data_IF_980167554150
#
_entry.id   IF_980167554150
#
_cell.length_a   1.000
_cell.length_b   1.000
_cell.length_c   1.000
_cell.angle_alpha   90.00
_cell.angle_beta   90.00
_cell.angle_gamma   90.00
#
_symmetry.space_group_name_H-M   'P 1'
#
loop_
_entity.id
_entity.type
_entity.pdbx_description
1 polymer ?
#
# COMPACT_ATOMS: atom_id res chain seq x y z
N UNK A 1 -8.67 12.61 -10.65
CA UNK A 1 -7.76 11.27 -11.52
C UNK A 1 -8.77 10.04 -10.41
N UNK A 2 -9.13 9.31 -11.66
CA UNK A 2 -10.00 8.04 -11.13
C UNK A 2 -8.71 6.73 -10.78
N UNK A 3 -8.58 6.36 -9.65
CA UNK A 3 -7.70 5.12 -9.67
C UNK A 3 -8.06 4.36 -10.51
N UNK A 4 -7.50 3.28 -11.69
CA UNK A 4 -7.48 2.33 -12.67
C UNK A 4 -7.81 1.50 -11.93
N UNK A 5 -7.07 0.72 -10.90
CA UNK A 5 -7.06 -0.42 -10.09
C UNK A 5 -8.41 -0.69 -9.21
N UNK A 6 -8.86 0.68 -8.62
CA UNK A 6 -9.91 0.81 -7.80
C UNK A 6 -11.08 0.38 -8.75
N UNK A 7 -11.53 1.06 -9.75
CA UNK A 7 -12.45 0.96 -10.58
C UNK A 7 -12.55 -0.38 -11.03
N UNK A 8 -11.76 -0.97 -11.53
CA UNK A 8 -11.67 -2.54 -11.82
C UNK A 8 -12.34 -3.45 -10.78
N UNK A 9 -11.65 -3.48 -9.58
CA UNK A 9 -12.24 -3.98 -8.10
C UNK A 9 -13.82 -3.58 -8.08
N UNK A 10 -13.95 -2.54 -8.13
CA UNK A 10 -15.56 -1.94 -7.92
C UNK A 10 -16.39 -2.25 -8.68
N UNK A 11 -15.55 -2.56 -9.85
CA UNK A 11 -16.77 -2.80 -11.54
C UNK A 11 -16.88 -4.47 -11.35
N UNK A 12 -15.62 -4.80 -10.74
CA UNK A 12 -15.73 -6.85 -11.03
C UNK A 12 -16.95 -7.01 -9.62
N UNK A 13 -17.13 -6.18 -8.42
CA UNK A 13 -17.67 -6.72 -7.12
C UNK A 13 -19.13 -6.30 -8.05
N UNK A 14 -19.77 -5.22 -8.72
CA UNK A 14 -20.64 -5.07 -8.99
C UNK A 14 -21.37 -5.90 -9.98
N UNK A 15 -20.32 -6.59 -10.96
CA UNK A 15 -20.61 -7.42 -11.83
C UNK A 15 -20.74 -8.89 -10.98
N UNK A 16 -20.57 -9.24 -10.31
CA UNK A 16 -20.69 -10.34 -9.48
C UNK A 16 -22.00 -10.50 -8.93
N UNK A 17 -22.34 -8.74 -8.16
CA UNK A 17 -23.56 -8.69 -7.56
C UNK A 17 -24.53 -8.51 -8.07
N UNK A 18 -24.58 -7.92 -9.22
CA UNK A 18 -25.67 -8.52 -10.48
C UNK A 18 -26.05 -9.75 -10.79
N UNK A 19 -24.93 -11.05 -10.88
CA UNK A 19 -24.97 -12.10 -11.11
C UNK A 19 -25.78 -12.72 -10.02
N UNK A 20 -25.56 -12.01 -8.73
CA UNK A 20 -26.51 -12.89 -7.61
C UNK A 20 -28.42 -13.20 -7.98
N UNK A 21 -28.41 -14.35 -7.22
CA UNK A 21 -29.67 -14.77 -7.33
C UNK A 21 -30.80 -14.81 -5.99
N UNK A 22 -29.76 -14.95 -4.96
CA UNK A 22 -30.93 -14.70 -3.57
C UNK A 22 -29.52 -14.10 -2.63
N UNK A 23 -29.92 -13.71 -1.59
CA UNK A 23 -29.51 -13.00 -0.36
C UNK A 23 -27.96 -13.72 0.00
N UNK A 24 -28.11 -15.35 -0.14
CA UNK A 24 -26.92 -15.40 0.28
C UNK A 24 -25.96 -15.31 -0.43
N UNK A 25 -25.96 -15.73 -1.77
CA UNK A 25 -24.84 -15.37 -2.79
C UNK A 25 -24.90 -14.12 -2.67
N UNK A 26 -25.57 -12.87 -2.65
CA UNK A 26 -24.86 -11.79 -2.95
C UNK A 26 -24.19 -11.29 -1.36
N UNK A 27 -24.80 -11.89 0.19
CA UNK A 27 -23.68 -11.87 1.42
C UNK A 27 -22.18 -12.38 1.38
N UNK A 28 -22.16 -13.67 0.47
CA UNK A 28 -21.03 -14.50 -0.06
C UNK A 28 -20.17 -13.66 -0.45
N UNK A 29 -20.54 -12.76 -1.78
CA UNK A 29 -19.83 -11.78 -2.49
C UNK A 29 -19.72 -11.03 -1.86
N UNK A 30 -19.86 -10.20 -1.19
CA UNK A 30 -19.77 -8.88 -0.14
C UNK A 30 -19.02 -8.99 1.01
N UNK A 31 -19.11 -10.36 1.70
CA UNK A 31 -18.07 -10.82 2.41
C UNK A 31 -16.69 -10.99 1.83
N UNK A 32 -16.78 -12.24 1.07
CA UNK A 32 -15.44 -12.48 0.66
C UNK A 32 -14.88 -10.57 -0.15
N UNK A 33 -15.57 -9.83 -0.85
CA UNK A 33 -15.02 -8.65 -1.20
C UNK A 33 -14.02 -8.09 -0.41
N UNK A 34 -14.91 -7.53 1.14
CA UNK A 34 -14.35 -7.23 2.26
C UNK A 34 -13.05 -7.90 2.79
N UNK A 35 -13.02 -9.19 2.90
CA UNK A 35 -12.14 -10.74 3.27
C UNK A 35 -10.63 -9.83 2.25
N UNK A 36 -11.17 -9.85 1.05
CA UNK A 36 -9.75 -10.12 0.38
C UNK A 36 -9.41 -8.50 0.33
N UNK A 37 -10.14 -7.49 0.28
CA UNK A 37 -9.59 -5.99 -0.18
C UNK A 37 -9.94 -5.17 1.34
N UNK A 38 -10.61 -5.52 2.56
CA UNK A 38 -10.78 -4.84 3.59
C UNK A 38 -12.00 -3.61 3.28
N UNK A 39 -11.71 -3.24 4.35
CA UNK A 39 -13.04 -2.06 4.61
C UNK A 39 -12.22 -0.87 4.43
N UNK A 40 -12.98 0.54 3.67
CA UNK A 40 -12.50 1.50 3.16
C UNK A 40 -11.58 1.98 2.40
N UNK A 41 -10.64 3.21 2.27
CA UNK A 41 -9.75 3.59 1.57
C UNK A 41 -8.50 2.22 1.56
N UNK A 42 -7.85 1.97 2.81
CA UNK A 42 -6.47 1.09 2.62
C UNK A 42 -7.01 -0.37 2.32
N UNK A 43 -8.45 -0.91 1.90
CA UNK A 43 -8.11 -2.35 0.86
C UNK A 43 -7.84 -1.82 -0.39
N UNK A 44 -8.51 -0.72 -0.61
CA UNK A 44 -8.84 -0.21 -2.15
C UNK A 44 -7.53 0.68 -2.65
N UNK A 45 -6.51 0.69 -2.23
CA UNK A 45 -5.33 2.10 -2.59
C UNK A 45 -4.40 1.25 -1.97
N UNK A 46 -3.28 1.43 -2.50
CA UNK A 46 -1.44 1.07 -2.20
C UNK A 46 -0.87 1.88 -1.17
N UNK A 47 -0.68 3.14 -1.47
CA UNK A 47 -0.17 4.08 -0.89
C UNK A 47 -0.87 5.43 -0.49
N UNK A 48 -0.41 5.87 0.53
CA UNK A 48 -0.95 6.90 0.91
C UNK A 48 -0.04 8.34 1.36
N UNK A 49 -0.45 9.47 1.16
CA UNK A 49 -0.09 10.52 2.17
C UNK A 49 -0.42 11.49 3.16
N UNK A 50 0.25 11.60 3.89
CA UNK A 50 -0.64 12.51 5.06
C UNK A 50 -0.89 14.23 4.66
N UNK A 51 -1.74 14.22 5.13
CA UNK A 51 -2.54 15.82 4.89
C UNK A 51 -2.52 16.31 7.05
N UNK A 52 -2.24 17.89 6.61
CA UNK A 52 -2.69 18.20 7.92
C UNK A 52 -4.29 18.93 7.58
N UNK A 53 -4.98 18.41 8.64
CA UNK A 53 -5.79 18.93 8.73
C UNK A 53 -5.77 20.52 9.53
N UNK A 54 -7.20 22.04 8.99
CA UNK A 54 -7.34 23.25 9.54
C UNK A 54 -7.46 22.79 10.70
N UNK A 55 -8.35 21.97 11.82
CA UNK A 55 -8.68 22.15 12.96
C UNK A 55 -7.54 21.00 13.55
N UNK A 56 -6.53 20.32 13.56
CA UNK A 56 -5.49 19.42 13.88
C UNK A 56 -5.57 18.42 13.52
N UNK A 57 -4.61 17.51 13.78
CA UNK A 57 -4.35 16.11 13.62
C UNK A 57 -4.12 15.70 11.70
N UNK A 58 -4.31 14.60 11.35
CA UNK A 58 -3.92 14.65 10.00
C UNK A 58 -4.87 13.52 9.26
N UNK A 59 -4.95 13.43 7.70
CA UNK A 59 -5.92 12.83 7.12
C UNK A 59 -4.84 12.14 5.93
N UNK A 60 -5.09 10.87 5.78
CA UNK A 60 -4.50 9.95 4.67
C UNK A 60 -5.35 10.17 3.72
N UNK A 61 -4.39 10.43 2.58
CA UNK A 61 -4.90 10.60 1.03
C UNK A 61 -4.23 9.67 -0.11
N UNK A 62 -4.94 8.97 -0.55
CA UNK A 62 -5.05 8.34 -1.42
C UNK A 62 -3.52 8.53 -2.41
N UNK A 63 -2.69 7.36 -2.94
CA UNK A 63 -1.59 7.90 -3.72
C UNK A 63 -2.31 7.57 -4.81
N UNK A 64 -2.43 8.47 -6.37
CA UNK A 64 -3.17 7.35 -7.13
C UNK A 64 -1.86 7.32 -8.52
N UNK A 65 -0.99 7.77 -8.21
CA UNK A 65 0.24 7.78 -9.31
C UNK A 65 0.92 6.54 -9.09
N UNK A 66 0.73 5.14 -8.15
CA UNK A 66 1.51 4.42 -7.95
C UNK A 66 2.15 3.55 -9.44
N UNK A 67 2.80 4.02 -10.01
CA UNK A 67 3.16 3.38 -11.40
C UNK A 67 3.06 1.65 -11.35
N UNK A 68 3.21 1.26 -12.13
CA UNK A 68 3.05 -0.32 -12.81
C UNK A 68 3.76 -1.13 -12.47
N UNK A 69 5.10 -0.49 -12.20
CA UNK A 69 6.29 -1.02 -11.79
C UNK A 69 6.28 -2.05 -11.19
N UNK A 70 6.73 -3.05 -11.63
CA UNK A 70 7.28 -4.32 -10.93
C UNK A 70 8.99 -4.69 -10.65
N UNK A 71 9.28 -5.28 -9.79
CA UNK A 71 10.77 -5.42 -9.56
C UNK A 71 11.63 -5.98 -10.75
N UNK A 72 10.75 -6.73 -11.75
CA UNK A 72 11.48 -7.39 -12.74
C UNK A 72 11.99 -6.45 -13.68
N UNK A 73 11.26 -5.31 -13.69
CA UNK A 73 11.53 -4.02 -14.16
C UNK A 73 12.46 -3.23 -14.09
N UNK A 74 13.39 -3.45 -13.16
CA UNK A 74 14.40 -2.78 -12.52
C UNK A 74 15.33 -3.30 -12.91
N UNK A 75 16.47 -2.46 -13.91
CA UNK A 75 17.54 -3.04 -14.34
C UNK A 75 18.76 -2.79 -13.44
N UNK A 76 19.44 -4.16 -13.28
CA UNK A 76 20.32 -3.76 -12.30
C UNK A 76 20.56 -4.07 -10.66
N UNK A 77 21.17 -3.61 -9.74
CA UNK A 77 21.43 -3.55 -8.40
C UNK A 77 20.85 -4.99 -7.19
N UNK A 78 21.16 -6.28 -7.95
CA UNK A 78 20.60 -7.71 -8.13
C UNK A 78 20.73 -7.67 -6.86
N UNK A 79 21.76 -7.56 -6.30
CA UNK A 79 22.16 -7.94 -4.74
C UNK A 79 21.21 -6.84 -3.60
N UNK A 80 21.22 -5.72 -4.13
CA UNK A 80 20.33 -4.70 -3.21
C UNK A 80 18.75 -4.80 -3.38
N UNK A 81 18.35 -5.68 -4.57
CA UNK A 81 17.19 -6.03 -4.96
C UNK A 81 16.76 -6.91 -3.86
N UNK A 82 17.45 -8.12 -4.06
CA UNK A 82 17.37 -9.31 -3.54
C UNK A 82 17.33 -8.99 -2.11
N UNK A 83 18.07 -8.19 -1.21
CA UNK A 83 17.99 -8.04 0.10
C UNK A 83 16.80 -7.13 0.75
N UNK A 84 16.66 -6.22 0.24
CA UNK A 84 15.19 -5.73 -0.45
C UNK A 84 13.70 -6.66 0.03
N UNK A 85 13.65 -7.46 -1.35
CA UNK A 85 12.97 -8.25 -1.09
C UNK A 85 12.73 -9.21 -0.38
N UNK A 86 13.90 -9.91 0.36
CA UNK A 86 13.97 -10.99 1.39
C UNK A 86 13.53 -10.17 2.71
N UNK A 87 13.79 -8.89 2.84
CA UNK A 87 13.00 -8.05 4.64
C UNK A 87 11.90 -7.99 4.08
N UNK A 88 11.40 -7.76 3.11
CA UNK A 88 10.18 -7.04 2.67
C UNK A 88 9.02 -8.54 2.72
N UNK A 89 9.29 -9.45 2.21
CA UNK A 89 8.61 -10.59 2.28
C UNK A 89 8.53 -11.73 3.53
N UNK A 90 9.79 -11.17 4.61
CA UNK A 90 10.21 -10.97 6.31
C UNK A 90 8.91 -10.50 7.17
N UNK A 91 8.98 -9.57 6.17
CA UNK A 91 7.86 -8.56 7.12
C UNK A 91 6.27 -8.74 6.64
N UNK A 92 5.97 -8.85 6.00
CA UNK A 92 4.76 -9.39 5.33
C UNK A 92 4.04 -10.68 5.76
N UNK A 93 4.99 -11.79 5.64
CA UNK A 93 5.15 -12.64 6.50
C UNK A 93 4.46 -13.10 8.23
N UNK A 94 4.91 -11.35 8.62
CA UNK A 94 5.09 -11.22 10.23
C UNK A 94 6.27 -12.31 11.35
N UNK A 95 7.03 -12.30 10.10
CA UNK A 95 8.33 -12.67 10.68
C UNK A 95 9.07 -11.31 11.05
N UNK A 96 10.30 -11.32 11.99
CA UNK A 96 11.16 -10.26 12.33
C UNK A 96 12.24 -9.48 10.72
N UNK A 97 11.51 -8.36 11.12
CA UNK A 97 12.33 -7.33 9.82
C UNK A 97 12.92 -6.07 9.93
N UNK A 98 14.08 -5.98 9.49
CA UNK A 98 14.74 -4.84 9.81
C UNK A 98 14.28 -3.17 8.94
N UNK A 99 14.23 -2.10 9.65
CA UNK A 99 14.39 -0.78 8.40
C UNK A 99 15.43 -0.86 7.74
N UNK A 100 15.16 -0.64 6.73
CA UNK A 100 16.06 -0.29 5.19
C UNK A 100 15.69 0.84 5.08
N UNK A 101 17.52 1.43 5.38
CA UNK A 101 18.37 2.45 4.29
C UNK A 101 18.66 2.56 2.96
N UNK A 102 17.83 2.99 1.85
CA UNK A 102 18.01 3.47 0.51
C UNK A 102 18.79 4.51 0.62
N UNK A 103 20.49 4.74 -0.21
CA UNK A 103 20.79 5.95 -0.56
C UNK A 103 21.58 5.74 -1.65
N UNK A 104 21.84 6.59 -2.04
CA UNK A 104 22.80 6.87 -3.81
C UNK A 104 22.12 7.76 -4.43
N UNK A 105 22.49 8.52 -5.67
CA UNK A 105 22.22 9.84 -6.44
C UNK A 105 20.66 9.53 -6.78
N UNK A 106 20.23 11.22 -7.29
CA UNK A 106 19.26 11.04 -7.55
C UNK A 106 18.99 10.28 -8.89
N UNK A 107 17.54 9.60 -9.06
CA UNK A 107 17.84 8.90 -10.50
C UNK A 107 18.21 7.82 -10.47
N UNK A 108 18.72 6.75 -9.18
CA UNK A 108 19.14 5.45 -9.15
C UNK A 108 18.12 4.38 -8.98
N UNK A 109 16.44 5.08 -8.78
CA UNK A 109 15.35 4.09 -9.00
C UNK A 109 15.25 3.89 -7.38
N UNK A 110 15.87 4.61 -6.34
CA UNK A 110 15.28 4.06 -5.31
C UNK A 110 13.78 4.33 -5.22
N UNK A 111 13.17 5.26 -5.05
CA UNK A 111 11.74 5.52 -4.98
C UNK A 111 11.00 4.23 -5.92
N UNK A 112 11.24 4.60 -7.06
CA UNK A 112 10.74 3.33 -8.13
C UNK A 112 10.72 1.72 -7.21
N UNK A 113 12.15 1.40 -6.81
CA UNK A 113 12.26 0.42 -5.74
C UNK A 113 11.26 -0.05 -4.87
N UNK A 114 10.67 0.98 -4.53
CA UNK A 114 9.99 1.31 -3.07
C UNK A 114 8.16 0.99 -3.41
N UNK A 115 8.14 1.51 -4.91
CA UNK A 115 6.80 1.75 -5.29
C UNK A 115 6.50 -0.23 -6.02
N UNK A 116 7.54 -0.35 -6.78
CA UNK A 116 7.64 -1.74 -7.04
C UNK A 116 7.40 -2.89 -6.48
N UNK A 117 8.37 -2.63 -5.09
CA UNK A 117 7.96 -3.68 -3.69
C UNK A 117 6.09 -3.32 -3.17
N UNK A 118 5.90 -2.37 -3.04
CA UNK A 118 4.32 -2.23 -2.91
C UNK A 118 3.73 -3.25 -3.63
N UNK A 119 3.70 -2.93 -4.97
CA UNK A 119 2.90 -3.39 -6.19
C UNK A 119 3.45 -5.05 -6.26
N UNK A 120 4.16 -5.35 -5.93
CA UNK A 120 4.59 -7.28 -5.32
C UNK A 120 3.82 -7.12 -4.28
N UNK A 121 3.50 -6.90 -2.97
CA UNK A 121 3.14 -7.38 -2.39
C UNK A 121 2.04 -6.87 -1.74
N UNK A 122 1.06 -5.77 -2.29
CA UNK A 122 -0.14 -5.23 -2.10
C UNK A 122 -0.95 -6.29 -2.20
N UNK A 123 -1.11 -7.75 -2.70
CA UNK A 123 -2.30 -8.76 -2.71
C UNK A 123 -2.21 -9.61 -1.20
N UNK A 124 -0.99 -9.58 -1.00
CA UNK A 124 -0.38 -10.05 0.55
C UNK A 124 -0.57 -9.23 1.48
N UNK A 125 -1.09 -8.24 1.41
CA UNK A 125 -1.98 -6.99 2.56
C UNK A 125 -0.96 -5.72 2.74
N UNK A 126 0.21 -5.44 2.55
CA UNK A 126 1.16 -4.93 2.14
C UNK A 126 0.63 -3.00 1.63
N UNK A 127 1.09 -2.17 2.18
CA UNK A 127 0.60 -0.84 1.93
C UNK A 127 1.66 0.27 2.37
N UNK A 128 1.93 1.51 1.75
CA UNK A 128 2.68 2.45 1.93
C UNK A 128 1.85 3.44 2.60
N UNK A 129 2.99 4.23 3.41
CA UNK A 129 2.76 5.67 3.65
C UNK A 129 4.09 6.49 3.37
N UNK A 130 3.70 7.57 2.75
CA UNK A 130 4.87 8.40 2.13
C UNK A 130 4.67 9.85 3.06
N UNK A 131 5.95 10.15 4.15
CA UNK A 131 5.68 11.39 5.03
C UNK A 131 7.02 11.83 4.30
N UNK A 132 6.80 13.08 4.49
CA UNK A 132 8.06 14.11 4.60
C UNK A 132 8.65 14.27 5.75
N UNK A 133 9.98 14.84 5.53
CA UNK A 133 10.57 15.55 6.34
C UNK A 133 9.82 16.31 7.71
N UNK A 134 9.21 17.53 6.76
CA UNK A 134 8.82 18.56 7.82
C UNK A 134 7.56 18.18 8.40
N UNK A 135 6.80 16.92 7.78
CA UNK A 135 5.76 16.19 8.70
C UNK A 135 6.18 14.70 9.76
N UNK A 136 7.36 14.61 9.98
CA UNK A 136 7.93 13.62 11.07
C UNK A 136 7.64 13.80 12.13
N UNK A 137 6.76 14.74 12.57
CA UNK A 137 6.25 15.07 13.82
C UNK A 137 4.92 14.29 14.21
N UNK A 138 4.20 13.91 13.10
CA UNK A 138 3.17 13.07 12.99
C UNK A 138 3.40 11.64 12.95
N UNK A 139 4.87 11.12 12.53
CA UNK A 139 4.75 9.73 12.76
C UNK A 139 4.63 9.22 14.04
N UNK A 140 4.18 9.33 15.17
CA UNK A 140 3.66 8.70 16.02
C UNK A 140 1.91 8.52 16.24
N UNK A 141 1.67 9.73 15.63
CA UNK A 141 0.27 9.96 15.06
C UNK A 141 -0.19 8.83 13.78
N UNK A 142 0.43 8.83 12.81
CA UNK A 142 0.46 7.56 12.15
C UNK A 142 0.36 6.75 12.24
N UNK A 143 1.68 5.88 13.33
CA UNK A 143 1.72 4.86 13.88
C UNK A 143 0.58 4.26 14.35
N UNK A 144 -0.37 5.76 15.71
CA UNK A 144 -1.45 5.16 16.35
C UNK A 144 -2.59 4.74 15.82
N UNK A 145 -2.65 5.16 14.10
CA UNK A 145 -4.13 5.40 13.43
C UNK A 145 -3.64 3.84 12.34
N UNK A 146 -2.63 3.26 12.60
CA UNK A 146 -2.33 2.15 11.25
C UNK A 146 -2.60 1.14 12.30
N UNK A 147 -1.71 0.84 13.58
CA UNK A 147 -1.67 -0.35 14.12
C UNK A 147 -2.46 -1.28 14.25
N UNK A 148 -3.30 -0.90 14.40
CA UNK A 148 -4.31 -2.33 14.64
C UNK A 148 -5.05 -2.31 13.37
N UNK A 149 -4.76 -1.82 11.88
CA UNK A 149 -5.23 -2.49 11.16
C UNK A 149 -4.72 -3.72 10.55
N UNK A 150 -5.82 -4.58 9.80
CA UNK A 150 -5.15 -5.86 9.17
C UNK A 150 -4.53 -5.56 7.67
N UNK A 151 -3.48 -4.51 8.36
CA UNK A 151 -2.24 -4.58 6.45
C UNK A 151 -0.69 -4.61 7.00
N UNK A 152 0.52 -4.44 6.39
CA UNK A 152 1.18 -4.52 6.71
C UNK A 152 1.45 -3.01 6.04
N UNK A 153 2.18 -2.32 7.16
CA UNK A 153 2.64 -0.62 6.82
C UNK A 153 4.16 -0.80 6.49
N UNK A 154 4.50 -0.04 4.96
CA UNK A 154 5.94 -0.05 5.19
C UNK A 154 5.24 2.28 5.37
N UNK A 155 6.47 2.69 6.15
CA UNK A 155 6.23 3.81 6.38
C UNK A 155 7.76 4.37 5.45
N UNK A 156 7.36 4.80 3.96
CA UNK A 156 8.37 5.93 3.50
C UNK A 156 9.10 7.09 3.43
N UNK A 157 9.90 7.40 4.14
CA UNK A 157 10.34 9.07 4.35
C UNK A 157 11.22 9.19 3.20
N UNK A 158 10.73 10.04 2.36
CA UNK A 158 11.07 11.02 1.51
C UNK A 158 12.03 12.03 1.66
N UNK A 159 12.99 12.84 1.45
CA UNK A 159 13.65 13.91 1.75
C UNK A 159 13.06 15.31 1.46
#
# INVERSE_FOLDING_TARGET
>A
MYNKNVSEKVRSLSRKLEQTSDEKEFFDVITGFYKDYGVGMFGLNKAFRIEEKPQGGILFRPINNMDTVMLSDLVGYEIQKKKLVENTEAFVKGKRANNVLLFGDSGTGKSTSIKAIVNQYYDDGLRMIEIYKHQFQYLSTVIADIKNRNYKFIIYMDD
#
